data_IF_156964060922
#
_entry.id   IF_156964060922
#
_cell.length_a   1.000
_cell.length_b   1.000
_cell.length_c   1.000
_cell.angle_alpha   90.00
_cell.angle_beta   90.00
_cell.angle_gamma   90.00
#
_symmetry.space_group_name_H-M   'P 1'
#
loop_
_entity.id
_entity.type
_entity.pdbx_description
1 polymer ?
#
# COMPACT_ATOMS: atom_id res chain seq x y z
N UNK A 1 -9.67 7.76 -0.07
CA UNK A 1 -10.26 6.54 -0.90
C UNK A 1 -8.86 5.46 -0.67
N UNK A 2 -8.87 4.24 -1.12
CA UNK A 2 -8.15 3.26 -0.78
C UNK A 2 -6.96 2.81 -2.20
N UNK A 3 -5.76 3.18 -1.65
CA UNK A 3 -4.59 3.00 -2.68
C UNK A 3 -4.18 1.68 -2.43
N UNK A 4 -4.18 1.19 -3.60
CA UNK A 4 -3.62 -0.24 -3.54
C UNK A 4 -1.96 -0.40 -3.88
N UNK A 5 -1.26 -0.85 -3.13
CA UNK A 5 0.06 -0.79 -3.67
C UNK A 5 0.84 -2.14 -3.73
N UNK A 6 1.34 -2.57 -5.00
CA UNK A 6 1.65 -3.95 -4.93
C UNK A 6 3.33 -3.66 -5.69
N UNK A 7 4.42 -4.26 -5.10
CA UNK A 7 5.56 -4.60 -5.33
C UNK A 7 6.50 -5.76 -5.72
N UNK A 8 6.80 -5.98 -6.65
CA UNK A 8 7.69 -7.15 -7.22
C UNK A 8 9.54 -6.62 -6.59
N UNK A 9 10.08 -7.67 -5.95
CA UNK A 9 10.95 -6.63 -5.40
C UNK A 9 12.10 -7.98 -4.78
N UNK A 10 12.75 -8.27 -6.21
CA UNK A 10 14.16 -9.42 -5.63
C UNK A 10 14.66 -9.22 -4.34
N UNK A 11 15.45 -7.90 -3.87
CA UNK A 11 16.05 -7.68 -2.77
C UNK A 11 15.97 -7.75 -1.93
N UNK A 12 16.02 -8.82 -0.81
CA UNK A 12 15.19 -8.87 0.54
C UNK A 12 15.86 -7.87 1.08
N UNK A 13 16.69 -6.89 1.15
CA UNK A 13 17.12 -5.93 2.17
C UNK A 13 16.32 -4.66 2.12
N UNK A 14 16.16 -4.40 0.37
CA UNK A 14 15.12 -3.15 0.07
C UNK A 14 13.45 -3.75 0.33
N UNK A 15 13.38 -4.89 0.07
CA UNK A 15 11.96 -5.03 0.16
C UNK A 15 11.23 -5.14 1.79
N UNK A 16 12.66 -5.32 2.70
CA UNK A 16 12.21 -5.32 4.12
C UNK A 16 11.99 -3.62 4.18
N UNK A 17 13.37 -2.75 4.04
CA UNK A 17 13.16 -1.99 4.16
C UNK A 17 12.09 -0.51 3.02
N UNK A 18 11.07 -1.47 2.19
CA UNK A 18 10.12 -0.82 1.64
C UNK A 18 8.79 -1.27 2.42
N UNK A 19 8.79 -2.08 2.87
CA UNK A 19 7.86 -2.99 3.57
C UNK A 19 7.67 -2.35 4.72
N UNK A 20 8.82 -1.60 5.90
CA UNK A 20 8.82 -1.13 6.92
C UNK A 20 8.27 0.02 6.78
N UNK A 21 8.77 0.64 5.83
CA UNK A 21 8.64 2.11 5.58
C UNK A 21 6.90 2.11 4.94
N UNK A 22 6.28 1.35 4.49
CA UNK A 22 4.81 1.08 4.17
C UNK A 22 4.28 0.70 4.96
N UNK A 23 4.05 0.38 6.30
CA UNK A 23 3.39 -0.01 7.49
C UNK A 23 3.30 1.23 8.44
N UNK A 24 3.99 2.24 7.67
CA UNK A 24 3.60 3.56 8.31
C UNK A 24 2.27 4.81 7.63
N UNK A 25 1.90 4.10 6.32
CA UNK A 25 1.22 4.37 5.46
C UNK A 25 -0.36 3.48 5.13
N UNK A 26 0.15 2.72 5.89
CA UNK A 26 -1.17 1.54 5.21
C UNK A 26 -1.16 0.01 5.77
N UNK A 27 -1.94 -0.49 5.69
CA UNK A 27 -2.01 -1.85 6.51
C UNK A 27 -1.26 -2.92 5.32
N UNK A 28 -0.19 -4.09 5.44
CA UNK A 28 -0.07 -4.98 4.91
C UNK A 28 -1.25 -6.20 4.97
N UNK A 29 -1.33 -6.26 3.26
CA UNK A 29 -2.66 -7.22 3.46
C UNK A 29 -1.93 -8.64 3.02
N UNK A 30 -1.25 -8.85 2.45
CA UNK A 30 0.13 -9.69 1.29
C UNK A 30 0.94 -9.53 1.61
N UNK A 31 2.08 -10.80 1.36
CA UNK A 31 3.61 -10.65 1.35
C UNK A 31 4.05 -8.96 0.59
N UNK A 32 3.29 -8.96 -0.75
CA UNK A 32 3.61 -7.51 -1.67
C UNK A 32 2.80 -6.73 -1.43
N UNK A 33 1.70 -6.65 -1.00
CA UNK A 33 0.02 -5.78 -1.34
C UNK A 33 0.18 -5.26 0.26
N UNK A 34 0.17 -3.78 0.07
CA UNK A 34 -0.26 -2.72 1.08
C UNK A 34 -1.75 -2.28 0.71
N UNK A 35 -2.34 -1.92 1.15
CA UNK A 35 -3.58 -1.36 1.23
C UNK A 35 -3.54 -0.02 2.26
N UNK A 36 -3.30 1.21 1.91
CA UNK A 36 -3.77 2.29 1.99
C UNK A 36 -4.77 3.74 1.91
N UNK A 37 -5.21 4.18 3.19
CA UNK A 37 -5.96 4.51 2.87
C UNK A 37 -5.61 6.57 2.71
N UNK A 38 -5.53 6.93 1.53
CA UNK A 38 -5.29 8.04 0.98
C UNK A 38 -5.92 9.22 0.06
N UNK A 39 -5.53 10.41 0.29
CA UNK A 39 -6.13 11.25 -0.73
C UNK A 39 -4.90 11.30 -2.28
N UNK A 40 -5.41 11.82 -3.30
CA UNK A 40 -4.61 11.51 -4.60
C UNK A 40 -3.33 12.48 -3.78
N UNK A 41 -2.89 13.83 -3.34
CA UNK A 41 -2.01 14.48 -3.44
C UNK A 41 -0.71 13.39 -2.01
N UNK A 42 -1.45 12.80 -0.88
CA UNK A 42 -0.98 11.75 -0.38
C UNK A 42 -0.14 10.64 -0.80
N UNK A 43 -1.09 9.97 -1.94
CA UNK A 43 -0.34 8.76 -3.05
C UNK A 43 0.42 9.48 -3.75
N UNK A 44 0.14 10.72 -4.63
CA UNK A 44 1.71 11.36 -5.17
C UNK A 44 3.00 11.78 -4.21
N UNK A 45 2.94 12.04 -3.10
CA UNK A 45 3.99 12.03 -1.97
C UNK A 45 4.28 10.55 -1.75
N UNK A 46 3.65 9.57 -1.32
CA UNK A 46 4.05 8.45 -0.82
C UNK A 46 5.08 7.91 -2.30
N UNK A 47 4.13 7.96 -3.78
CA UNK A 47 5.27 7.38 -4.63
C UNK A 47 6.63 8.45 -4.79
N UNK A 48 6.45 9.60 -4.53
CA UNK A 48 7.79 9.70 -4.78
C UNK A 48 8.80 9.60 -3.86
N UNK A 49 8.21 8.98 -2.41
CA UNK A 49 9.13 8.19 -1.70
C UNK A 49 9.19 7.28 -1.73
N UNK A 50 8.44 6.23 -2.50
CA UNK A 50 8.98 5.08 -2.90
C UNK A 50 9.97 5.17 -3.67
N UNK A 51 9.72 5.66 -5.15
CA UNK A 51 10.78 6.18 -6.21
C UNK A 51 12.21 6.08 -5.64
N UNK A 52 12.10 6.59 -4.61
CA UNK A 52 13.78 7.15 -4.00
C UNK A 52 13.79 5.43 -3.33
N UNK A 53 13.42 4.51 -2.92
CA UNK A 53 13.79 3.34 -1.98
C UNK A 53 13.63 2.34 -2.86
N UNK A 54 13.17 2.19 -4.28
CA UNK A 54 13.70 1.17 -5.15
C UNK A 54 14.34 1.30 -6.16
N UNK A 55 14.72 -0.06 -6.96
CA UNK A 55 15.57 0.06 -7.85
C UNK A 55 15.20 -0.16 -9.54
N UNK A 56 14.61 0.91 -10.10
CA UNK A 56 13.55 0.80 -11.25
C UNK A 56 14.23 -0.46 -12.25
N UNK A 57 15.09 -0.91 -12.50
CA UNK A 57 15.71 -1.81 -13.41
C UNK A 57 15.75 -3.01 -13.20
N UNK A 58 15.02 -3.63 -11.51
CA UNK A 58 15.14 -4.58 -10.84
C UNK A 58 13.57 -4.93 -10.55
N UNK A 59 13.17 -3.96 -9.90
CA UNK A 59 11.68 -3.91 -9.21
C UNK A 59 10.78 -3.28 -9.21
N UNK A 60 9.63 -3.58 -9.50
CA UNK A 60 8.20 -3.25 -9.92
C UNK A 60 7.33 -2.68 -8.76
N UNK A 61 7.24 -1.51 -9.29
CA UNK A 61 5.68 -1.06 -8.07
C UNK A 61 5.13 -0.41 -8.71
N UNK A 62 3.69 -0.41 -8.04
CA UNK A 62 2.34 -0.05 -8.26
C UNK A 62 1.30 0.31 -7.67
N UNK A 63 0.82 0.99 -8.27
CA UNK A 63 -0.48 2.20 -7.15
C UNK A 63 -1.54 1.79 -8.07
N UNK A 64 -2.63 1.36 -7.35
CA UNK A 64 -3.85 1.24 -8.20
C UNK A 64 -4.59 2.21 -7.19
N UNK A 65 -5.37 3.42 -7.81
CA UNK A 65 -6.64 3.87 -7.24
C UNK A 65 -7.73 3.51 -7.03
N UNK A 66 -8.42 2.89 -6.33
CA UNK A 66 -9.84 2.71 -5.55
C UNK A 66 -10.62 3.35 -5.08
N UNK A 67 -11.46 4.08 -6.14
CA UNK A 67 -12.28 4.76 -5.53
C UNK A 67 -13.49 4.08 -4.42
N UNK A 68 -13.98 5.06 -3.43
CA UNK A 68 -14.77 4.53 -2.44
C UNK A 68 -15.85 3.52 -2.92
N UNK A 69 -16.52 3.78 -3.73
CA UNK A 69 -17.49 2.84 -4.51
C UNK A 69 -16.92 1.93 -5.03
N UNK A 70 -16.16 1.28 -4.77
CA UNK A 70 -15.35 0.13 -6.05
C UNK A 70 -14.91 -0.48 -4.26
N UNK A 71 -14.53 -0.30 -3.34
CA UNK A 71 -13.86 -0.63 -2.49
C UNK A 71 -15.13 -1.96 -2.21
N UNK A 72 -16.42 -1.26 -1.91
CA UNK A 72 -17.56 -2.66 -1.87
C UNK A 72 -17.66 -3.39 -2.34
N UNK A 73 -16.91 -3.73 -3.05
CA UNK A 73 -17.07 -4.74 -4.47
C UNK A 73 -15.71 -5.44 -4.26
N UNK A 74 -14.68 -5.35 -3.33
CA UNK A 74 -13.38 -5.84 -3.18
C UNK A 74 -13.92 -7.00 -2.53
N UNK A 75 -13.19 -8.46 -3.53
CA UNK A 75 -13.62 -9.75 -2.94
C UNK A 75 -12.51 -10.40 -2.35
N UNK A 76 -12.53 -10.99 -1.07
CA UNK A 76 -11.25 -11.69 -0.22
C UNK A 76 -11.84 -12.96 -0.23
N UNK A 77 -10.24 -13.67 -0.12
CA UNK A 77 -10.23 -15.45 0.42
C UNK A 77 -9.30 -15.14 1.51
N UNK A 78 -9.53 -16.03 2.93
CA UNK A 78 -8.47 -15.87 3.48
C UNK A 78 -8.10 -14.79 4.31
N UNK A 79 -8.69 -13.68 4.00
CA UNK A 79 -8.61 -11.75 5.14
C UNK A 79 -9.73 -11.59 4.70
N UNK A 80 -9.56 -10.66 5.85
CA UNK A 80 -10.57 -9.33 6.24
C UNK A 80 -11.22 -8.45 4.91
N UNK A 81 -12.27 -7.90 4.64
CA UNK A 81 -12.01 -7.33 3.79
C UNK A 81 -11.10 -5.55 3.70
N UNK A 82 -11.16 -5.00 2.66
CA UNK A 82 -10.59 -3.38 3.05
C UNK A 82 -11.45 -2.80 3.74
N UNK A 83 -10.38 -2.34 4.90
CA UNK A 83 -11.40 -1.63 5.80
C UNK A 83 -10.48 -0.43 6.30
N UNK A 84 -10.96 1.09 6.30
CA UNK A 84 -10.55 2.26 6.39
C UNK A 84 -10.05 2.50 8.13
N UNK A 85 -8.89 3.31 8.31
CA UNK A 85 -8.47 3.31 9.91
C UNK A 85 -9.63 3.79 10.44
N UNK A 86 -9.93 3.53 11.86
CA UNK A 86 -10.75 4.08 12.48
C UNK A 86 -10.63 5.23 12.82
N UNK A 87 -11.58 5.86 13.08
CA UNK A 87 -11.54 7.44 13.51
C UNK A 87 -10.70 8.06 14.46
N UNK A 88 -10.68 7.34 15.62
CA UNK A 88 -10.68 7.50 16.87
C UNK A 88 -9.77 5.99 17.53
N UNK A 89 -8.55 6.45 18.27
CA UNK A 89 -7.80 5.24 18.83
C UNK A 89 -8.24 5.56 20.29
N UNK A 90 -8.70 4.48 21.54
CA UNK A 90 -8.89 5.02 22.51
C UNK A 90 -7.58 4.35 23.39
N UNK A 91 -7.09 5.38 24.09
CA UNK A 91 -5.96 4.79 24.62
C UNK A 91 -6.15 4.43 26.18
#
# INVERSE_FOLDING_TARGET
MLVVVVYDISDDKRRLKLSNFLEGHGRRVQYSVFECFLSLEEMRQLYQKVQGKVKASEDSVRFYWISQDAVSRVLTIGSPLPEPPPTCYIV
#
